data_IF_755603407050
#
_entry.id   IF_755603407050
#
_cell.length_a   1.000
_cell.length_b   1.000
_cell.length_c   1.000
_cell.angle_alpha   90.00
_cell.angle_beta   90.00
_cell.angle_gamma   90.00
#
_symmetry.space_group_name_H-M   'P 1'
#
loop_
_entity.id
_entity.type
_entity.pdbx_description
1 polymer ?
#
# COMPACT_ATOMS: atom_id res chain seq x y z
N UNK A 1 18.18 25.75 -13.92
CA UNK A 1 16.37 25.26 -14.11
C UNK A 1 16.16 25.52 -12.92
N UNK A 2 14.97 26.09 -12.60
CA UNK A 2 14.76 26.29 -11.44
C UNK A 2 13.81 24.63 -11.05
N UNK A 3 13.76 24.26 -9.93
CA UNK A 3 13.54 23.35 -9.14
C UNK A 3 11.75 23.02 -9.52
N UNK A 4 11.54 21.48 -9.79
CA UNK A 4 9.98 21.08 -10.05
C UNK A 4 9.53 21.38 -8.93
N UNK A 5 7.80 22.35 -8.48
CA UNK A 5 7.41 21.81 -6.93
C UNK A 5 6.55 20.36 -7.07
N UNK A 6 7.05 19.42 -6.37
CA UNK A 6 6.38 18.41 -6.59
C UNK A 6 5.75 18.23 -4.94
N UNK A 7 4.66 17.86 -5.23
CA UNK A 7 3.67 18.02 -3.92
C UNK A 7 3.99 16.31 -2.68
N UNK A 8 4.57 15.04 -3.87
CA UNK A 8 4.72 13.69 -3.25
C UNK A 8 4.06 12.66 -4.51
N UNK A 9 3.86 11.83 -3.79
CA UNK A 9 2.96 10.58 -4.59
C UNK A 9 1.74 10.55 -4.78
N UNK A 10 1.45 10.55 -6.22
CA UNK A 10 -0.05 10.45 -5.90
C UNK A 10 -0.75 9.42 -6.06
N UNK A 11 0.03 8.04 -6.45
CA UNK A 11 -0.57 6.64 -6.57
C UNK A 11 0.48 5.91 -7.29
N UNK A 12 0.47 4.47 -7.09
CA UNK A 12 1.21 3.28 -7.58
C UNK A 12 0.23 2.39 -8.23
N UNK A 13 0.42 2.40 -9.61
CA UNK A 13 -0.54 1.23 -10.35
C UNK A 13 -0.05 0.18 -10.98
N UNK A 14 -1.20 -1.08 -10.54
CA UNK A 14 -0.66 -2.08 -10.14
C UNK A 14 -1.50 -3.01 -10.93
N UNK A 15 -1.53 -4.24 -11.33
CA UNK A 15 -2.33 -5.06 -12.04
C UNK A 15 -2.62 -6.18 -11.20
N UNK A 16 -3.54 -6.44 -11.37
CA UNK A 16 -4.84 -7.71 -10.35
C UNK A 16 -5.43 -8.52 -11.35
N UNK A 17 -5.87 -9.74 -10.89
CA UNK A 17 -6.50 -10.79 -11.48
C UNK A 17 -7.88 -10.40 -11.23
N UNK A 18 -8.57 -10.08 -10.09
CA UNK A 18 -10.11 -9.73 -9.66
C UNK A 18 -10.25 -8.75 -8.98
N UNK A 19 -10.12 -7.47 -9.44
CA UNK A 19 -10.58 -6.21 -9.53
C UNK A 19 -11.51 -5.88 -7.97
N UNK A 20 -12.76 -6.34 -8.23
CA UNK A 20 -13.63 -6.70 -6.70
C UNK A 20 -12.63 -7.18 -5.61
N UNK A 21 -12.28 -8.52 -5.81
CA UNK A 21 -10.99 -9.34 -4.60
C UNK A 21 -10.15 -8.25 -4.13
N UNK A 22 -9.85 -7.47 -4.86
CA UNK A 22 -8.54 -6.65 -4.38
C UNK A 22 -8.95 -5.22 -3.75
N UNK A 23 -10.04 -4.56 -4.30
CA UNK A 23 -10.63 -3.34 -3.82
C UNK A 23 -11.26 -3.87 -2.29
N UNK A 24 -12.26 -4.93 -2.16
CA UNK A 24 -12.57 -5.14 -0.94
C UNK A 24 -11.35 -5.32 0.10
N UNK A 25 -10.03 -6.35 -0.49
CA UNK A 25 -9.06 -6.65 0.30
C UNK A 25 -8.50 -5.60 1.22
N UNK A 26 -8.25 -4.23 0.25
CA UNK A 26 -7.76 -2.87 0.55
C UNK A 26 -8.89 -2.12 1.56
N UNK A 27 -9.86 -2.20 1.03
CA UNK A 27 -10.59 -1.39 2.36
C UNK A 27 -10.96 -2.45 3.88
N UNK A 28 -10.87 -3.93 3.50
CA UNK A 28 -10.98 -4.69 4.50
C UNK A 28 -9.72 -4.74 5.58
N UNK A 29 -8.47 -4.84 4.72
CA UNK A 29 -7.14 -4.93 5.58
C UNK A 29 -6.68 -3.58 5.69
N UNK A 30 -6.79 -2.56 4.79
CA UNK A 30 -5.96 -1.27 5.41
C UNK A 30 -7.07 -0.10 5.87
N UNK A 31 -8.37 -0.49 5.73
CA UNK A 31 -9.05 0.91 5.45
C UNK A 31 -9.01 1.82 4.76
N UNK A 32 -8.69 1.29 3.14
CA UNK A 32 -8.60 2.36 2.22
C UNK A 32 -10.16 2.82 1.58
N UNK A 33 -10.02 3.87 1.22
CA UNK A 33 -11.13 4.34 0.84
C UNK A 33 -11.34 3.97 -0.71
N UNK A 34 -12.61 3.41 -1.30
CA UNK A 34 -12.52 3.33 -3.18
C UNK A 34 -13.09 4.51 -2.93
N UNK A 35 -12.71 4.93 -4.50
CA UNK A 35 -12.83 6.06 -5.38
C UNK A 35 -12.59 5.89 -6.50
N UNK A 36 -14.09 5.63 -7.29
CA UNK A 36 -13.93 5.30 -8.87
C UNK A 36 -14.81 5.72 -9.42
N UNK A 37 -15.02 7.23 -9.75
CA UNK A 37 -15.31 8.24 -10.92
C UNK A 37 -16.37 6.90 -11.75
N UNK A 38 -17.67 7.62 -11.80
CA UNK A 38 -18.28 6.78 -13.23
C UNK A 38 -17.78 6.76 -14.16
N UNK A 39 -17.06 8.01 -15.18
CA UNK A 39 -16.34 8.45 -16.11
C UNK A 39 -15.26 7.68 -16.51
N UNK A 40 -14.81 6.53 -15.95
CA UNK A 40 -13.68 5.93 -15.39
C UNK A 40 -14.13 4.41 -16.37
N UNK A 41 -15.03 3.93 -16.21
CA UNK A 41 -15.96 3.17 -16.30
C UNK A 41 -15.44 1.69 -15.37
N UNK A 42 -15.34 0.83 -15.88
CA UNK A 42 -15.20 -0.56 -14.67
C UNK A 42 -13.56 -0.48 -14.38
N UNK A 43 -12.58 0.21 -14.56
CA UNK A 43 -11.38 0.82 -14.10
C UNK A 43 -10.61 1.77 -14.69
N UNK A 44 -9.84 2.09 -13.76
CA UNK A 44 -9.03 1.91 -12.42
C UNK A 44 -10.06 1.84 -11.38
N UNK A 45 -9.81 0.67 -10.24
CA UNK A 45 -10.01 1.44 -8.84
C UNK A 45 -9.08 2.56 -8.03
N UNK A 46 -9.51 3.09 -7.47
CA UNK A 46 -8.65 3.90 -6.60
C UNK A 46 -8.72 3.47 -5.11
N UNK A 47 -7.82 3.17 -4.49
CA UNK A 47 -7.83 2.44 -2.85
C UNK A 47 -7.14 3.71 -2.34
N UNK A 48 -7.98 4.63 -2.09
CA UNK A 48 -6.72 6.29 -1.04
C UNK A 48 -7.23 6.24 0.50
N UNK A 49 -5.54 6.57 0.71
CA UNK A 49 -5.59 6.81 2.09
C UNK A 49 -5.44 8.73 2.10
N UNK A 50 -6.53 9.53 2.44
CA UNK A 50 -6.30 10.44 1.62
C UNK A 50 -6.25 10.97 -0.04
N UNK A 51 -5.12 11.49 -0.52
CA UNK A 51 -5.61 11.68 -1.61
C UNK A 51 -4.21 10.91 -2.01
N UNK A 52 -3.51 9.92 -1.62
CA UNK A 52 -2.63 9.11 -2.42
C UNK A 52 -3.50 7.86 -2.00
N UNK A 53 -2.43 6.78 -2.74
CA UNK A 53 -2.99 5.46 -2.69
C UNK A 53 -2.65 4.36 -3.95
N UNK A 54 -3.55 3.54 -4.17
CA UNK A 54 -3.37 2.22 -5.23
C UNK A 54 -4.27 2.74 -6.12
N UNK A 55 -3.81 2.28 -7.43
CA UNK A 55 -4.60 2.15 -8.50
C UNK A 55 -4.74 0.73 -9.15
N UNK A 56 -6.48 0.36 -9.14
CA UNK A 56 -6.14 -1.36 -9.48
C UNK A 56 -6.52 -1.16 -10.74
N UNK A 57 -5.86 -1.88 -11.78
CA UNK A 57 -6.00 -2.12 -13.48
C UNK A 57 -6.26 -4.18 -13.04
N UNK A 58 -6.72 -4.30 -13.91
CA UNK A 58 -7.01 -5.74 -14.80
C UNK A 58 -5.94 -6.18 -15.25
N UNK A 59 -5.34 -7.24 -14.17
CA UNK A 59 -4.24 -8.06 -15.34
C UNK A 59 -4.50 -8.10 -16.84
N UNK A 60 -3.35 -7.63 -17.48
CA UNK A 60 -3.23 -8.18 -19.25
C UNK A 60 -3.73 -9.24 -19.51
N UNK A 61 -3.80 -9.62 -20.72
CA UNK A 61 -4.27 -11.20 -21.39
C UNK A 61 -2.53 -11.44 -21.45
N UNK A 62 -2.06 -13.13 -21.24
CA UNK A 62 -1.07 -13.65 -20.72
C UNK A 62 -0.09 -13.00 -19.31
N UNK A 63 -0.87 -12.24 -18.59
CA UNK A 63 -0.22 -11.82 -17.50
C UNK A 63 0.08 -13.09 -16.39
N UNK A 64 0.45 -13.47 -15.58
CA UNK A 64 0.46 -14.75 -14.72
C UNK A 64 -0.44 -14.64 -13.42
N UNK A 65 -1.37 -15.45 -13.04
CA UNK A 65 -2.58 -14.91 -12.41
C UNK A 65 -1.68 -14.49 -10.49
N UNK A 66 -0.61 -15.34 -10.10
CA UNK A 66 0.12 -14.87 -8.98
C UNK A 66 1.41 -14.43 -9.27
N UNK A 67 1.71 -13.32 -8.73
CA UNK A 67 3.11 -12.70 -9.09
C UNK A 67 4.39 -13.51 -8.29
N UNK A 68 5.37 -14.15 -8.99
CA UNK A 68 6.78 -14.49 -8.58
C UNK A 68 7.25 -13.86 -8.73
N UNK A 69 7.80 -12.71 -9.52
CA UNK A 69 8.60 -11.62 -8.98
C UNK A 69 7.74 -10.32 -9.99
N UNK A 70 8.03 -9.31 -8.86
CA UNK A 70 7.77 -7.93 -9.10
C UNK A 70 8.33 -6.96 -9.38
N UNK A 71 8.44 -6.07 -10.38
CA UNK A 71 9.73 -4.86 -10.65
C UNK A 71 9.75 -4.16 -9.49
N UNK A 72 8.16 -4.07 -8.88
CA UNK A 72 8.29 -3.12 -7.74
C UNK A 72 8.53 -4.59 -6.19
N UNK A 73 8.84 -3.86 -5.41
CA UNK A 73 9.62 -4.92 -4.79
C UNK A 73 8.76 -4.72 -4.02
N UNK A 74 7.79 -3.08 -2.95
CA UNK A 74 6.99 -3.21 -2.40
C UNK A 74 6.57 -1.52 -1.78
N UNK A 75 5.69 -1.15 -1.58
CA UNK A 75 5.10 0.07 -1.38
C UNK A 75 4.62 -0.12 0.04
N UNK A 76 5.11 1.00 0.65
CA UNK A 76 4.72 1.71 1.75
C UNK A 76 3.80 2.68 2.29
N UNK A 77 2.80 2.83 3.38
CA UNK A 77 2.18 3.31 3.98
C UNK A 77 2.71 4.16 5.50
N UNK A 78 2.68 5.42 5.53
CA UNK A 78 3.00 5.75 6.80
C UNK A 78 2.01 5.56 7.83
N UNK A 79 1.83 4.91 8.64
CA UNK A 79 1.20 5.24 9.99
C UNK A 79 2.01 5.46 11.45
N UNK A 80 1.10 5.91 12.02
CA UNK A 80 1.91 5.96 13.68
C UNK A 80 1.50 4.51 14.19
N UNK A 81 2.81 4.71 15.75
CA UNK A 81 2.90 3.69 16.06
C UNK A 81 1.63 2.27 16.47
N UNK A 82 0.95 3.47 17.38
CA UNK A 82 -0.07 2.70 17.94
C UNK A 82 -0.93 2.10 16.42
N UNK A 83 -1.25 2.94 15.23
CA UNK A 83 -1.82 1.82 14.75
C UNK A 83 -1.34 0.77 14.06
N UNK A 84 0.50 1.04 13.87
CA UNK A 84 1.23 -0.24 13.70
C UNK A 84 0.27 -1.52 14.62
N UNK A 85 0.54 -1.41 15.49
CA UNK A 85 -0.19 -2.46 16.69
C UNK A 85 -1.55 -2.79 16.49
N UNK A 86 -2.08 -2.01 15.60
CA UNK A 86 -3.58 -2.50 15.76
C UNK A 86 -3.67 -3.18 14.19
N UNK A 87 -2.63 -2.59 13.41
CA UNK A 87 -2.21 -3.74 12.23
C UNK A 87 -2.00 -5.28 12.29
N UNK A 88 -1.26 -5.57 13.23
CA UNK A 88 -0.49 -6.69 13.79
C UNK A 88 -1.99 -7.40 14.25
N UNK A 89 -2.61 -7.09 14.87
CA UNK A 89 -3.77 -7.53 15.62
C UNK A 89 -4.99 -8.08 14.49
N UNK A 90 -5.05 -7.04 13.60
CA UNK A 90 -5.96 -7.18 12.56
C UNK A 90 -5.69 -7.89 11.45
N UNK A 91 -4.30 -8.23 11.02
CA UNK A 91 -3.78 -9.21 10.52
C UNK A 91 -4.01 -10.37 11.25
N UNK A 92 -3.57 -10.88 12.35
CA UNK A 92 -3.96 -12.22 13.02
C UNK A 92 -5.15 -12.66 13.17
N UNK A 93 -6.26 -11.58 13.57
CA UNK A 93 -7.65 -12.08 13.21
C UNK A 93 -8.24 -12.57 11.77
N UNK A 94 -7.19 -11.72 10.92
CA UNK A 94 -7.53 -12.13 9.64
C UNK A 94 -7.05 -13.51 8.80
N UNK A 95 -5.95 -13.76 9.68
CA UNK A 95 -5.47 -15.20 9.10
C UNK A 95 -4.56 -14.71 8.03
N UNK A 96 -3.72 -13.41 8.33
CA UNK A 96 -2.65 -13.01 7.19
C UNK A 96 -1.72 -12.97 7.64
N UNK A 97 -0.53 -14.01 6.77
CA UNK A 97 1.01 -13.98 7.01
C UNK A 97 1.80 -12.43 6.74
N UNK A 98 2.19 -12.15 8.02
CA UNK A 98 3.07 -10.87 8.49
C UNK A 98 4.90 -11.17 9.01
N UNK A 99 5.21 -9.89 8.49
CA UNK A 99 6.50 -10.12 9.25
C UNK A 99 6.76 -8.93 9.82
N UNK A 100 7.16 -8.59 11.03
CA UNK A 100 7.10 -7.33 11.69
C UNK A 100 8.93 -7.23 11.68
N UNK A 101 9.81 -5.83 11.55
CA UNK A 101 11.14 -5.65 11.38
C UNK A 101 11.23 -4.36 11.91
N UNK A 102 12.31 -4.48 12.50
CA UNK A 102 13.02 -2.68 13.22
C UNK A 102 13.83 -2.62 12.14
N UNK A 103 13.97 -1.62 11.94
CA UNK A 103 14.38 -0.58 10.93
C UNK A 103 15.38 0.04 11.67
N UNK A 104 15.68 0.38 12.56
CA UNK A 104 16.24 1.52 13.49
C UNK A 104 15.07 2.75 14.24
N UNK A 105 15.10 3.40 12.82
CA UNK A 105 14.11 4.33 13.05
C UNK A 105 12.77 4.48 13.03
N UNK A 106 12.74 3.31 12.14
CA UNK A 106 11.17 2.93 11.74
C UNK A 106 10.78 1.50 12.11
N UNK A 107 9.22 1.09 12.89
CA UNK A 107 9.16 0.00 12.33
C UNK A 107 8.09 -0.24 11.61
N UNK A 108 8.36 -1.62 11.25
CA UNK A 108 7.18 -1.93 9.94
C UNK A 108 6.58 -3.16 10.09
N UNK A 109 5.31 -3.68 9.61
CA UNK A 109 4.75 -4.62 9.29
C UNK A 109 4.51 -5.11 7.76
N UNK A 110 5.10 -5.81 7.26
CA UNK A 110 5.09 -6.43 6.04
C UNK A 110 4.12 -7.61 5.67
N UNK A 111 3.10 -7.21 5.19
CA UNK A 111 1.55 -8.92 4.02
C UNK A 111 1.96 -8.64 2.81
N UNK A 112 1.08 -9.09 1.90
CA UNK A 112 0.92 -9.63 0.81
C UNK A 112 -0.47 -9.24 0.54
N UNK A 113 -0.77 -8.85 -0.71
CA UNK A 113 -1.87 -8.47 -1.18
C UNK A 113 -2.59 -9.90 -2.07
N UNK A 114 -4.12 -9.70 -2.40
CA UNK A 114 -4.37 -11.10 -3.14
C UNK A 114 -4.01 -11.96 -4.46
N UNK A 115 -2.74 -10.70 -5.34
CA UNK A 115 -2.22 -10.73 -5.79
C UNK A 115 -0.37 -11.28 -6.00
N UNK A 116 0.02 -11.12 -4.17
CA UNK A 116 1.09 -11.14 -3.83
C UNK A 116 2.18 -10.12 -4.17
N UNK A 117 1.62 -8.63 -4.12
CA UNK A 117 2.37 -7.22 -4.10
C UNK A 117 2.55 -7.57 -2.19
N UNK A 118 3.59 -6.83 -2.30
CA UNK A 118 4.16 -6.66 -0.47
C UNK A 118 3.88 -5.42 -0.39
N UNK A 119 2.99 -5.15 0.75
CA UNK A 119 2.48 -3.97 1.13
C UNK A 119 2.83 -3.58 2.60
N UNK A 120 3.50 -2.59 2.34
CA UNK A 120 3.91 -2.61 3.96
C UNK A 120 3.49 -1.52 4.81
N UNK A 121 3.26 -1.28 6.28
CA UNK A 121 3.01 -0.21 6.95
C UNK A 121 4.29 0.15 7.74
N UNK A 122 4.52 1.62 7.65
CA UNK A 122 5.76 2.01 8.42
C UNK A 122 5.57 2.81 9.64
N UNK A 123 6.00 2.63 10.96
CA UNK A 123 5.83 4.00 11.31
C UNK A 123 7.19 4.45 12.04
N UNK A 124 7.46 5.86 12.43
CA UNK A 124 8.70 6.27 13.18
C UNK A 124 8.64 5.84 14.58
N UNK A 125 9.38 5.52 14.83
CA UNK A 125 9.85 5.51 16.42
C UNK A 125 10.92 6.46 16.96
N UNK A 126 11.46 7.41 16.21
CA UNK A 126 12.46 8.69 17.13
C UNK A 126 11.71 9.97 16.86
N UNK A 127 11.96 10.44 17.21
CA UNK A 127 11.61 12.28 16.70
C UNK A 127 12.23 12.08 15.03
N UNK A 128 10.92 13.10 14.65
CA UNK A 128 11.16 12.97 12.88
C UNK A 128 12.35 14.00 12.75
N UNK A 129 12.77 14.97 13.19
CA UNK A 129 13.87 15.57 13.26
C UNK A 129 15.19 14.83 13.20
N UNK A 130 15.45 13.69 14.07
CA UNK A 130 16.17 12.61 13.93
C UNK A 130 16.67 11.93 13.22
N UNK A 131 15.74 11.80 12.32
CA UNK A 131 15.42 10.83 10.90
C UNK A 131 15.68 11.62 9.27
N UNK A 132 14.82 12.44 9.20
CA UNK A 132 14.48 13.67 8.51
C UNK A 132 15.66 15.03 8.54
N UNK A 133 16.86 14.61 8.55
CA UNK A 133 17.78 16.14 8.98
C UNK A 133 17.95 16.11 7.23
N UNK A 134 17.85 17.23 7.12
CA UNK A 134 18.33 18.55 5.68
C UNK A 134 17.46 17.69 4.69
N UNK A 135 16.14 17.78 5.46
CA UNK A 135 15.03 17.41 4.15
C UNK A 135 13.61 18.39 3.69
#
# INVERSE_FOLDING_TARGET
>A
MPDLHINGLDHVAIRVKDLERSAQWYQRVLGLKRYQPEAWGPFPIFMLAGRSGIALFPKRPGDPDQLQRSDIDHFAFNVDLETLHQAKERYTKLGLRFDLQDHTYFHSIYTQDPDGHTVELTAIVVAEDDFYKDV
#
